data_IF_128216901989
#
_entry.id   IF_128216901989
#
_cell.length_a   1.000
_cell.length_b   1.000
_cell.length_c   1.000
_cell.angle_alpha   90.00
_cell.angle_beta   90.00
_cell.angle_gamma   90.00
#
_symmetry.space_group_name_H-M   'P 1'
#
loop_
_entity.id
_entity.type
_entity.pdbx_description
1 polymer ?
#
# COMPACT_ATOMS: atom_id res chain seq x y z
N UNK A 1 -31.11 -30.92 -20.35
CA UNK A 1 -30.07 -30.08 -21.34
C UNK A 1 -29.47 -29.18 -19.52
N UNK A 2 -28.92 -29.50 -18.72
CA UNK A 2 -28.16 -29.10 -17.38
C UNK A 2 -26.94 -27.84 -17.69
N UNK A 3 -27.23 -26.78 -18.02
CA UNK A 3 -26.44 -25.38 -18.49
C UNK A 3 -24.98 -25.96 -17.31
N UNK A 4 -24.19 -25.74 -17.59
CA UNK A 4 -23.03 -26.11 -16.59
C UNK A 4 -22.91 -24.91 -16.26
N UNK A 5 -22.44 -24.30 -14.62
CA UNK A 5 -21.90 -23.09 -14.68
C UNK A 5 -20.97 -22.02 -15.37
N UNK A 6 -21.03 -21.19 -15.55
CA UNK A 6 -20.07 -20.36 -16.43
C UNK A 6 -18.73 -20.44 -15.29
N UNK A 7 -17.95 -21.35 -15.65
CA UNK A 7 -16.04 -21.08 -14.98
C UNK A 7 -15.78 -19.87 -15.03
N UNK A 8 -16.16 -19.02 -13.67
CA UNK A 8 -15.06 -17.81 -13.45
C UNK A 8 -13.57 -18.12 -13.70
N UNK A 9 -13.09 -17.55 -14.85
CA UNK A 9 -12.01 -17.44 -15.68
C UNK A 9 -10.78 -16.78 -14.14
N UNK A 10 -9.39 -17.82 -14.21
CA UNK A 10 -8.66 -17.22 -13.10
C UNK A 10 -8.64 -16.19 -13.32
N UNK A 11 -8.64 -15.23 -14.07
CA UNK A 11 -8.15 -13.83 -14.77
C UNK A 11 -9.30 -13.24 -13.51
N UNK A 12 -10.75 -13.43 -13.65
CA UNK A 12 -11.82 -12.35 -12.94
C UNK A 12 -11.49 -12.54 -11.20
N UNK A 13 -10.82 -13.38 -10.65
CA UNK A 13 -10.76 -13.60 -9.81
C UNK A 13 -9.43 -12.95 -9.15
N UNK A 14 -8.76 -12.15 -10.09
CA UNK A 14 -7.62 -11.51 -9.42
C UNK A 14 -7.35 -10.08 -9.61
N UNK A 15 -8.48 -9.91 -10.00
CA UNK A 15 -9.34 -8.19 -9.99
C UNK A 15 -9.15 -7.73 -8.59
N UNK A 16 -9.10 -8.02 -7.88
CA UNK A 16 -9.43 -7.54 -6.28
C UNK A 16 -8.46 -6.42 -5.71
N UNK A 17 -7.07 -6.34 -6.51
CA UNK A 17 -6.17 -5.62 -6.34
C UNK A 17 -5.64 -4.24 -7.26
N UNK A 18 -5.59 -2.96 -7.08
CA UNK A 18 -5.23 -2.26 -8.07
C UNK A 18 -4.31 -2.59 -9.01
N UNK A 19 -4.56 -2.16 -10.44
CA UNK A 19 -3.83 -2.98 -11.68
C UNK A 19 -1.94 -3.12 -11.03
N UNK A 20 -1.28 -1.92 -10.53
CA UNK A 20 -0.23 -1.54 -10.04
C UNK A 20 0.43 -2.79 -9.22
N UNK A 21 -0.55 -2.78 -8.31
CA UNK A 21 -0.05 -3.28 -7.22
C UNK A 21 -0.01 -4.88 -7.23
N UNK A 22 -1.00 -5.46 -8.40
CA UNK A 22 -1.33 -6.41 -8.53
C UNK A 22 0.30 -7.48 -9.73
N UNK A 23 0.36 -6.04 -10.31
CA UNK A 23 1.58 -6.44 -11.82
C UNK A 23 3.01 -6.67 -10.13
N UNK A 24 2.81 -6.01 -9.38
CA UNK A 24 4.06 -6.14 -8.03
C UNK A 24 3.84 -7.50 -7.51
N UNK A 25 3.22 -7.90 -7.34
CA UNK A 25 2.63 -9.14 -6.25
C UNK A 25 2.94 -10.37 -7.60
N UNK A 26 2.53 -10.33 -8.62
CA UNK A 26 2.88 -11.44 -9.67
C UNK A 26 4.30 -11.32 -9.69
N UNK A 27 5.14 -10.08 -9.83
CA UNK A 27 6.59 -10.01 -10.07
C UNK A 27 7.41 -11.11 -8.60
N UNK A 28 6.63 -10.90 -7.49
CA UNK A 28 7.27 -11.22 -6.38
C UNK A 28 7.12 -12.57 -6.35
N UNK A 29 6.11 -13.13 -6.85
CA UNK A 29 5.11 -14.54 -6.75
C UNK A 29 6.09 -15.48 -7.61
N UNK A 30 6.93 -14.72 -8.70
CA UNK A 30 7.55 -15.39 -9.86
C UNK A 30 8.81 -15.63 -9.36
N UNK A 31 9.76 -14.92 -8.29
CA UNK A 31 10.75 -14.75 -7.71
C UNK A 31 10.98 -15.87 -6.55
N UNK A 32 12.05 -17.00 -6.99
CA UNK A 32 13.01 -17.37 -5.88
C UNK A 32 12.65 -16.78 -4.48
N UNK A 33 13.15 -17.04 -3.70
CA UNK A 33 12.97 -17.07 -2.14
C UNK A 33 14.36 -16.01 -1.92
N UNK A 34 15.33 -15.92 -2.63
CA UNK A 34 17.07 -15.56 -2.58
C UNK A 34 16.53 -14.23 -3.79
N UNK A 35 15.63 -14.30 -4.37
CA UNK A 35 15.86 -13.02 -5.85
C UNK A 35 14.18 -12.31 -5.19
N UNK A 36 13.58 -12.80 -4.37
CA UNK A 36 12.79 -11.87 -3.70
C UNK A 36 13.16 -10.86 -2.52
N UNK A 37 14.00 -11.55 -1.70
CA UNK A 37 14.94 -11.16 -0.54
C UNK A 37 15.38 -9.73 -1.06
N UNK A 38 15.74 -10.05 -2.41
CA UNK A 38 16.81 -9.22 -3.08
C UNK A 38 16.25 -7.69 -3.58
N UNK A 39 14.98 -8.61 -4.15
CA UNK A 39 13.90 -7.45 -5.14
C UNK A 39 13.62 -6.71 -3.77
N UNK A 40 12.80 -6.85 -2.33
CA UNK A 40 12.74 -6.27 -1.13
C UNK A 40 13.67 -5.53 -0.70
N UNK A 41 15.29 -5.65 -0.56
CA UNK A 41 15.95 -4.56 -0.69
C UNK A 41 16.01 -3.81 -1.48
N UNK A 42 16.12 -4.01 -2.66
CA UNK A 42 16.12 -2.91 -4.05
C UNK A 42 14.96 -1.98 -3.62
N UNK A 43 13.34 -2.16 -3.22
CA UNK A 43 12.57 -1.49 -2.78
C UNK A 43 12.97 -0.52 -1.58
N UNK A 44 13.25 -1.02 -0.64
CA UNK A 44 13.29 -0.39 0.75
C UNK A 44 14.44 0.66 0.12
N UNK A 45 15.33 0.44 -0.46
CA UNK A 45 16.40 1.33 -0.71
C UNK A 45 15.86 2.69 -1.67
N UNK A 46 14.81 2.39 -2.61
CA UNK A 46 14.07 3.06 -3.12
C UNK A 46 13.09 4.09 -2.69
N UNK A 47 12.94 3.83 -1.53
CA UNK A 47 11.98 4.66 -0.40
C UNK A 47 12.41 5.96 -0.74
N UNK A 48 13.41 6.73 -0.55
CA UNK A 48 13.56 8.33 -0.74
C UNK A 48 12.94 8.59 -1.95
N UNK A 49 12.70 7.98 -2.99
CA UNK A 49 12.13 7.87 -4.25
C UNK A 49 10.73 8.85 -4.22
N UNK A 50 10.21 8.13 -3.01
CA UNK A 50 8.64 8.37 -2.45
C UNK A 50 8.75 9.45 -1.71
N UNK A 51 9.60 10.09 -1.28
CA UNK A 51 9.43 11.45 0.04
C UNK A 51 8.32 12.45 -1.03
N UNK A 52 7.93 13.27 -0.33
CA UNK A 52 6.94 14.54 -0.88
C UNK A 52 8.38 15.35 -1.17
N UNK A 53 7.79 15.62 -2.81
CA UNK A 53 8.69 16.67 -3.59
C UNK A 53 8.30 17.78 -3.34
N UNK A 54 9.44 19.52 -3.19
CA UNK A 54 9.13 20.40 -3.43
C UNK A 54 7.81 21.27 -4.08
N UNK A 55 6.77 21.68 -3.77
CA UNK A 55 5.67 22.22 -4.43
C UNK A 55 4.68 21.14 -4.78
N UNK A 56 4.46 20.30 -3.90
CA UNK A 56 3.55 19.29 -3.72
C UNK A 56 2.80 19.54 -2.10
N UNK A 57 1.32 19.56 -2.95
CA UNK A 57 0.37 19.65 -1.75
C UNK A 57 -0.14 18.17 -1.76
N UNK A 58 -0.93 18.48 -0.37
CA UNK A 58 -1.66 16.93 0.15
C UNK A 58 -2.81 17.41 0.39
N UNK A 59 -4.07 16.57 0.38
CA UNK A 59 -5.33 16.92 1.17
C UNK A 59 -4.85 16.28 2.78
N UNK A 60 -4.10 15.32 2.78
CA UNK A 60 -4.24 15.24 4.44
C UNK A 60 -2.93 14.60 4.18
N UNK A 61 -2.58 14.68 5.52
CA UNK A 61 -1.08 14.43 6.13
C UNK A 61 -1.03 13.76 7.52
N UNK A 62 -0.40 12.49 7.65
CA UNK A 62 -0.35 11.86 8.88
C UNK A 62 1.18 11.87 9.62
N UNK A 63 1.55 12.59 10.23
CA UNK A 63 3.26 12.08 10.56
C UNK A 63 3.34 11.96 11.95
N UNK A 64 3.67 11.46 12.63
CA UNK A 64 4.18 11.10 13.98
C UNK A 64 5.43 9.43 14.38
N UNK A 65 5.36 9.79 15.55
CA UNK A 65 6.46 8.81 16.04
C UNK A 65 5.39 7.31 16.03
N UNK A 66 5.83 6.39 16.07
CA UNK A 66 5.29 5.05 16.28
C UNK A 66 6.19 4.40 16.80
N UNK A 67 5.63 3.54 18.13
CA UNK A 67 6.58 2.99 18.66
C UNK A 67 6.67 1.06 18.01
N UNK A 68 6.02 1.16 16.66
CA UNK A 68 5.96 -0.48 16.34
C UNK A 68 7.06 -0.15 15.51
N UNK A 69 7.13 1.08 14.66
CA UNK A 69 8.77 1.39 13.53
C UNK A 69 10.07 2.14 14.25
N UNK A 70 9.67 2.39 15.75
CA UNK A 70 10.85 2.38 16.37
C UNK A 70 11.54 4.27 15.66
N UNK A 71 10.37 4.96 14.83
CA UNK A 71 10.71 5.98 14.39
C UNK A 71 9.62 6.91 13.72
N UNK A 72 9.81 8.03 13.64
CA UNK A 72 8.75 8.37 12.67
C UNK A 72 8.23 8.16 11.07
N UNK A 73 6.96 8.26 11.36
CA UNK A 73 6.71 7.82 9.58
C UNK A 73 5.65 8.84 9.38
N UNK A 74 6.02 9.29 7.78
CA UNK A 74 4.94 10.22 7.96
C UNK A 74 4.17 9.97 6.41
N UNK A 75 2.62 9.94 6.55
CA UNK A 75 2.08 9.22 5.56
C UNK A 75 1.42 10.71 4.45
N UNK A 76 1.42 11.21 3.13
CA UNK A 76 0.84 12.26 2.70
C UNK A 76 0.17 11.28 1.69
N UNK A 77 -1.62 12.29 1.58
CA UNK A 77 -2.48 11.92 0.67
C UNK A 77 -2.76 12.92 -0.67
N UNK A 78 -2.33 13.17 -1.51
CA UNK A 78 -3.24 13.58 -2.40
C UNK A 78 -4.54 12.89 -3.17
N UNK A 79 -4.91 13.64 -3.31
CA UNK A 79 -6.86 12.80 -4.46
C UNK A 79 -6.56 14.21 -5.57
N UNK A 80 -6.26 13.68 -6.62
CA UNK A 80 -6.31 14.44 -7.63
C UNK A 80 -7.75 14.51 -8.36
N UNK A 81 -8.14 15.25 -9.30
CA UNK A 81 -9.11 15.84 -9.93
C UNK A 81 -10.07 14.38 -10.59
N UNK A 82 -9.85 13.39 -11.01
CA UNK A 82 -10.32 12.30 -11.14
C UNK A 82 -10.58 11.52 -9.96
N UNK A 83 -10.39 11.47 -8.72
CA UNK A 83 -10.66 10.87 -7.09
C UNK A 83 -9.62 9.97 -7.16
N UNK A 84 -8.96 10.02 -7.95
CA UNK A 84 -7.44 8.95 -7.35
C UNK A 84 -6.08 9.78 -6.38
N UNK A 85 -6.33 8.54 -5.42
CA UNK A 85 -5.34 8.74 -4.62
C UNK A 85 -3.88 8.63 -5.20
N UNK A 86 -3.21 9.16 -4.40
CA UNK A 86 -1.36 9.28 -4.40
C UNK A 86 -1.04 9.47 -3.09
N UNK A 87 0.42 8.55 -2.94
CA UNK A 87 0.79 8.68 -1.58
C UNK A 87 2.39 9.32 -1.51
N UNK A 88 2.88 10.11 -0.85
CA UNK A 88 4.40 9.94 -0.45
C UNK A 88 4.48 9.54 1.02
N UNK A 89 5.81 9.31 1.38
CA UNK A 89 5.90 8.97 2.69
C UNK A 89 7.11 9.58 3.12
N UNK A 90 7.73 9.60 4.23
CA UNK A 90 8.83 9.84 4.85
C UNK A 90 9.26 9.01 6.36
N UNK A 91 10.05 8.49 6.04
CA UNK A 91 10.59 7.48 7.25
C UNK A 91 11.83 8.19 7.58
N UNK A 92 11.94 7.93 9.35
CA UNK A 92 12.80 8.63 10.21
C UNK A 92 14.06 6.96 10.01
N UNK A 93 15.03 7.34 10.41
CA UNK A 93 16.76 6.76 9.85
C UNK A 93 16.20 5.30 10.45
N UNK A 94 16.05 5.29 11.73
CA UNK A 94 15.68 3.98 12.81
C UNK A 94 14.36 3.00 11.98
N UNK A 95 13.70 3.29 11.12
CA UNK A 95 13.00 2.51 10.43
C UNK A 95 13.56 1.73 9.69
N UNK A 96 13.05 0.43 10.10
CA UNK A 96 13.97 -1.05 9.07
C UNK A 96 13.31 -1.45 7.78
N UNK A 97 14.12 -1.97 7.25
CA UNK A 97 14.23 -2.33 5.96
C UNK A 97 13.24 -2.85 5.39
N UNK A 98 12.47 -4.00 6.04
CA UNK A 98 11.09 -4.14 5.58
C UNK A 98 10.22 -3.26 5.37
N UNK A 99 9.97 -2.33 6.56
CA UNK A 99 9.16 -1.50 6.39
C UNK A 99 9.47 -0.15 5.38
N UNK A 100 10.49 -0.20 5.09
CA UNK A 100 10.82 1.21 4.07
C UNK A 100 10.88 0.06 2.90
N UNK A 101 11.20 -1.33 2.40
CA UNK A 101 10.03 -1.78 1.29
C UNK A 101 8.96 -1.71 1.10
N UNK A 102 8.18 -2.18 2.08
CA UNK A 102 6.86 -2.12 2.16
C UNK A 102 6.04 -0.55 1.55
N UNK A 103 6.76 0.44 2.23
CA UNK A 103 6.10 1.25 1.75
C UNK A 103 5.93 1.79 0.42
N UNK A 104 7.91 1.77 -0.41
CA UNK A 104 7.94 2.35 -1.79
C UNK A 104 6.86 0.88 -2.46
N UNK A 105 7.11 -0.14 -2.07
CA UNK A 105 5.80 -1.30 -2.76
C UNK A 105 3.96 -0.33 -2.98
N UNK A 106 3.97 -0.42 -1.27
CA UNK A 106 2.36 0.44 -1.99
C UNK A 106 2.58 1.54 -2.12
N UNK A 107 3.67 3.04 -2.11
CA UNK A 107 3.29 3.74 -2.80
C UNK A 107 2.90 3.65 -4.19
N UNK A 108 3.75 2.81 -5.00
CA UNK A 108 3.91 2.47 -5.96
C UNK A 108 2.53 1.74 -6.85
N UNK A 109 2.52 1.02 -5.84
CA UNK A 109 1.01 -0.36 -6.18
C UNK A 109 0.05 0.60 -5.62
N UNK A 110 -0.26 1.37 -5.08
CA UNK A 110 -1.59 1.73 -4.79
C UNK A 110 -2.18 3.16 -5.88
N UNK A 111 -0.68 3.58 -6.63
CA UNK A 111 -0.83 5.00 -6.64
C UNK A 111 -1.77 4.68 -7.87
N UNK A 112 -2.71 5.66 -7.97
CA UNK A 112 -3.70 6.05 -8.93
C UNK A 112 -5.36 5.37 -8.54
N UNK A 113 -4.94 4.30 -7.37
CA UNK A 113 -6.40 3.83 -6.83
C UNK A 113 -7.57 5.09 -6.19
N UNK A 114 -8.71 4.47 -6.15
CA UNK A 114 -9.37 5.47 -5.60
C UNK A 114 -9.16 5.07 -3.68
N UNK A 115 -9.33 6.39 -2.95
CA UNK A 115 -9.17 6.06 -1.07
C UNK A 115 -9.94 4.90 -0.88
N UNK A 116 -11.41 4.64 -1.26
CA UNK A 116 -12.39 3.59 -1.30
C UNK A 116 -11.28 2.14 -1.96
N UNK A 117 -11.22 2.26 -2.81
CA UNK A 117 -10.07 0.79 -3.11
C UNK A 117 -9.07 0.28 -2.01
N UNK A 118 -8.25 1.60 -1.67
CA UNK A 118 -7.19 1.81 -0.72
C UNK A 118 -7.61 0.81 0.53
N UNK A 119 -9.02 1.56 1.19
CA UNK A 119 -9.52 0.98 2.22
C UNK A 119 -10.30 -0.34 2.60
N UNK A 120 -10.49 -0.72 1.29
CA UNK A 120 -11.18 -2.41 0.88
C UNK A 120 -10.61 -2.98 0.79
N UNK A 121 -9.18 -2.52 0.65
CA UNK A 121 -7.79 -4.00 -0.12
C UNK A 121 -7.65 -4.96 1.21
N UNK A 122 -7.56 -6.20 0.33
CA UNK A 122 -7.69 -6.95 1.31
C UNK A 122 -6.24 -7.26 1.96
N UNK A 123 -5.76 -7.79 3.12
CA UNK A 123 -4.27 -7.78 3.23
C UNK A 123 -3.16 -9.08 3.14
N UNK A 124 -4.45 -10.04 2.37
CA UNK A 124 -3.85 -11.54 1.92
C UNK A 124 -2.43 -11.15 1.04
N UNK A 125 -2.50 -9.97 0.43
CA UNK A 125 -1.33 -9.80 -0.76
C UNK A 125 0.22 -9.67 0.06
N UNK A 126 0.19 -9.38 1.01
CA UNK A 126 1.10 -9.17 2.31
C UNK A 126 2.20 -10.49 2.10
N UNK A 127 1.43 -11.48 2.52
CA UNK A 127 2.25 -12.85 2.85
C UNK A 127 3.03 -13.21 0.65
N UNK A 128 2.21 -12.72 -0.04
CA UNK A 128 2.65 -13.38 -1.67
C UNK A 128 3.87 -13.06 -1.51
N UNK A 129 3.85 -11.58 -1.51
CA UNK A 129 5.15 -10.34 -1.50
C UNK A 129 6.24 -11.18 -0.80
N UNK A 130 5.71 -11.05 0.66
CA UNK A 130 7.20 -11.21 1.78
C UNK A 130 7.24 -12.62 2.10
N UNK A 131 6.45 -13.47 1.47
CA UNK A 131 6.45 -14.81 2.34
C UNK A 131 5.96 -14.79 3.71
N UNK A 132 5.63 -16.19 3.75
CA UNK A 132 4.74 -16.74 4.93
C UNK A 132 5.75 -16.68 5.92
N UNK A 133 7.35 -16.99 6.12
CA UNK A 133 8.09 -16.56 7.46
C UNK A 133 8.32 -15.43 7.49
N UNK A 134 8.63 -14.48 6.54
CA UNK A 134 8.87 -13.65 7.19
C UNK A 134 7.95 -12.73 8.05
N UNK A 135 6.88 -13.40 7.47
CA UNK A 135 5.48 -12.68 8.07
C UNK A 135 5.07 -13.02 9.37
N UNK A 136 5.77 -14.64 9.60
CA UNK A 136 5.15 -14.71 10.74
C UNK A 136 6.25 -14.07 11.50
N UNK A 137 7.19 -13.55 11.34
CA UNK A 137 8.60 -13.00 12.70
C UNK A 137 8.30 -11.85 12.52
N UNK A 138 7.63 -10.98 11.63
CA UNK A 138 7.29 -9.93 11.35
C UNK A 138 5.88 -9.43 10.83
N UNK A 139 5.31 -9.89 11.71
CA UNK A 139 3.96 -9.30 11.46
C UNK A 139 2.96 -8.15 11.70
N UNK A 140 3.39 -7.69 12.73
CA UNK A 140 3.25 -6.68 12.96
C UNK A 140 3.65 -5.65 12.13
N UNK A 141 5.07 -5.40 11.95
CA UNK A 141 5.74 -4.38 10.91
C UNK A 141 5.23 -4.28 9.15
N UNK A 142 5.23 -5.79 8.94
CA UNK A 142 4.62 -5.92 7.71
C UNK A 142 3.27 -5.42 7.27
N UNK A 143 2.46 -5.34 8.79
CA UNK A 143 1.35 -4.55 7.90
C UNK A 143 0.72 -3.46 8.02
N UNK A 144 1.97 -2.76 8.53
CA UNK A 144 2.04 -1.32 9.86
C UNK A 144 1.58 -0.20 9.07
N UNK A 145 2.48 0.26 7.58
CA UNK A 145 2.51 0.97 6.77
C UNK A 145 0.72 0.56 5.77
N UNK A 146 0.23 -0.49 5.60
CA UNK A 146 -0.81 -0.46 5.21
C UNK A 146 -1.80 0.32 5.83
N UNK A 147 -1.98 -0.22 7.47
CA UNK A 147 -2.90 0.52 8.48
C UNK A 147 -2.99 1.71 8.12
N UNK A 148 -2.24 2.38 7.95
CA UNK A 148 -1.80 3.72 8.26
C UNK A 148 -2.43 4.15 6.88
N UNK A 149 -1.88 4.17 5.63
CA UNK A 149 -2.42 4.01 4.48
C UNK A 149 -4.03 3.88 4.41
N UNK A 150 -4.74 3.27 5.16
CA UNK A 150 -6.09 2.94 5.35
C UNK A 150 -6.34 3.70 6.15
N UNK A 151 -6.09 4.58 7.27
CA UNK A 151 -6.23 5.16 8.06
C UNK A 151 -6.48 6.41 7.58
N UNK A 152 -5.57 7.04 6.83
CA UNK A 152 -5.77 8.44 5.56
C UNK A 152 -6.83 8.84 4.76
N UNK A 153 -7.09 7.40 4.05
CA UNK A 153 -7.77 7.03 3.15
C UNK A 153 -9.41 7.00 4.30
N UNK A 154 -9.62 6.39 5.49
CA UNK A 154 -10.68 6.23 5.99
C UNK A 154 -11.43 7.60 6.14
N UNK A 155 -10.07 8.87 6.61
CA UNK A 155 -10.20 10.44 7.52
C UNK A 155 -10.72 11.07 6.38
N UNK A 156 -9.73 10.77 5.09
CA UNK A 156 -10.30 11.59 3.60
C UNK A 156 -11.83 11.16 3.19
N UNK A 157 -12.40 10.02 3.39
CA UNK A 157 -13.67 9.76 2.58
C UNK A 157 -14.94 10.26 3.43
N UNK A 158 -14.56 10.46 5.46
CA UNK A 158 -15.50 10.68 6.01
C UNK A 158 -15.72 12.40 6.32
N UNK A 159 -14.06 13.46 5.86
CA UNK A 159 -14.47 14.58 5.15
C UNK A 159 -15.02 14.76 4.36
N UNK A 160 -15.51 14.03 3.39
CA UNK A 160 -16.00 13.82 2.22
C UNK A 160 -17.19 13.75 2.18
N UNK A 161 -18.18 12.96 2.65
CA UNK A 161 -19.28 12.55 3.43
C UNK A 161 -20.03 13.97 4.40
N UNK A 162 -18.84 14.20 5.34
CA UNK A 162 -19.45 15.61 6.20
C UNK A 162 -19.67 16.74 5.04
N UNK A 163 -18.94 17.17 3.81
CA UNK A 163 -18.98 18.24 3.27
C UNK A 163 -20.01 18.07 2.46
N UNK A 164 -20.30 16.68 1.77
CA UNK A 164 -21.55 16.26 1.02
C UNK A 164 -22.95 16.56 1.69
N UNK A 165 -22.86 16.39 3.50
CA UNK A 165 -24.13 16.51 3.95
C UNK A 165 -24.11 18.31 4.43
N UNK A 166 -23.35 18.74 4.04
CA UNK A 166 -23.43 19.64 4.72
C UNK A 166 -24.28 21.25 3.58
N UNK A 167 -24.10 20.39 2.30
CA UNK A 167 -24.58 20.85 0.93
C UNK A 167 -25.86 21.10 0.83
#
# INVERSE_FOLDING_TARGET
MTKKPPQLRYRDVMSSYPPKLNNIINLFESLPEVERRETLVSYADSAKKQEPRTGETFELEDVRKDEECADTVGVYLHVDSEGKAHFRMTLGPEVQTLTRAMSAILCKGLDGATPQEVLDLPSDFVTRIVGEQLVRVRSQTTYYILTRMKGICKVYLDRQRRMASAA
#
